data_IF_524621472471
#
_entry.id   IF_524621472471
#
_cell.length_a   1.000
_cell.length_b   1.000
_cell.length_c   1.000
_cell.angle_alpha   90.00
_cell.angle_beta   90.00
_cell.angle_gamma   90.00
#
_symmetry.space_group_name_H-M   'P 1'
#
loop_
_entity.id
_entity.type
_entity.pdbx_description
1 polymer ?
#
# COMPACT_ATOMS: atom_id res chain seq x y z
N UNK A 1 -8.12 6.45 75.01
CA UNK A 1 -8.04 6.96 73.96
C UNK A 1 -9.47 7.38 73.40
N UNK A 2 -9.91 8.35 72.55
CA UNK A 2 -11.14 8.44 72.16
C UNK A 2 -11.22 8.21 70.84
N UNK A 3 -12.67 7.43 70.60
CA UNK A 3 -13.00 7.17 69.03
C UNK A 3 -13.31 8.15 68.10
N UNK A 4 -12.84 9.44 68.45
CA UNK A 4 -12.37 10.68 67.10
C UNK A 4 -11.56 10.12 66.80
N UNK A 5 -9.99 9.49 67.16
CA UNK A 5 -8.41 9.60 66.79
C UNK A 5 -8.53 8.56 65.65
N UNK A 6 -9.47 7.38 65.74
CA UNK A 6 -9.54 6.04 65.61
C UNK A 6 -10.02 6.19 63.81
N UNK A 7 -11.19 7.13 64.35
CA UNK A 7 -12.06 6.96 62.35
C UNK A 7 -11.19 8.23 61.92
N UNK A 8 -10.62 8.90 62.13
CA UNK A 8 -9.48 10.45 61.86
C UNK A 8 -8.17 9.58 61.00
N UNK A 9 -7.30 8.54 61.70
CA UNK A 9 -6.53 7.38 61.28
C UNK A 9 -6.95 7.07 60.25
N UNK A 10 -8.07 6.15 59.87
CA UNK A 10 -8.61 5.19 59.40
C UNK A 10 -8.99 5.88 58.01
N UNK A 11 -9.46 6.90 58.17
CA UNK A 11 -10.31 8.00 56.99
C UNK A 11 -8.56 8.42 56.46
N UNK A 12 -7.98 9.29 57.21
CA UNK A 12 -6.57 9.26 56.19
C UNK A 12 -5.61 7.94 56.15
N UNK A 13 -5.48 7.00 56.07
CA UNK A 13 -5.10 5.83 55.61
C UNK A 13 -6.17 5.02 54.38
N UNK A 14 -7.48 5.38 54.11
CA UNK A 14 -7.90 5.32 53.33
C UNK A 14 -7.26 6.15 51.91
N UNK A 15 -7.31 7.62 52.49
CA UNK A 15 -7.31 8.64 51.71
C UNK A 15 -6.05 8.28 50.91
N UNK A 16 -4.78 8.03 51.62
CA UNK A 16 -3.29 7.70 51.18
C UNK A 16 -3.44 6.65 50.54
N UNK A 17 -3.75 6.08 50.84
CA UNK A 17 -3.98 4.36 49.53
C UNK A 17 -4.62 5.09 48.35
N UNK A 18 -5.75 5.40 48.20
CA UNK A 18 -6.81 5.66 47.38
C UNK A 18 -5.75 6.68 46.43
N UNK A 19 -4.86 7.93 47.06
CA UNK A 19 -4.25 9.00 46.27
C UNK A 19 -2.67 7.83 46.18
N UNK A 20 -2.27 7.04 46.37
CA UNK A 20 -1.19 6.28 46.29
C UNK A 20 -1.71 5.42 44.78
N UNK A 21 -2.71 4.76 44.97
CA UNK A 21 -3.35 3.83 43.67
C UNK A 21 -3.54 4.66 42.40
N UNK A 22 -4.16 5.61 42.46
CA UNK A 22 -4.23 6.81 41.20
C UNK A 22 -3.04 7.15 40.78
N UNK A 23 -1.92 7.60 41.85
CA UNK A 23 -0.38 8.09 41.05
C UNK A 23 0.23 6.60 40.45
N UNK A 24 -0.23 6.15 40.74
CA UNK A 24 0.43 4.69 40.01
C UNK A 24 -0.28 4.51 38.84
N UNK A 25 -1.52 4.69 38.75
CA UNK A 25 -2.01 4.51 37.42
C UNK A 25 -1.98 5.44 36.64
N UNK A 26 -1.50 6.55 36.86
CA UNK A 26 -1.00 7.47 36.07
C UNK A 26 0.14 7.58 35.49
N UNK A 27 0.85 7.27 36.06
CA UNK A 27 2.76 6.86 35.90
C UNK A 27 3.22 5.71 34.69
N UNK A 28 2.18 5.06 34.56
CA UNK A 28 2.41 3.59 33.48
C UNK A 28 1.72 4.04 31.96
N UNK A 29 2.37 4.47 31.83
CA UNK A 29 1.88 4.74 30.07
C UNK A 29 1.88 3.25 28.96
N UNK A 30 0.23 2.64 29.32
CA UNK A 30 -0.11 1.38 28.99
C UNK A 30 -0.53 1.09 27.82
N UNK A 31 -1.04 2.66 27.81
CA UNK A 31 -2.16 2.91 26.13
C UNK A 31 -0.79 3.65 25.61
N UNK A 32 -0.69 2.63 24.22
CA UNK A 32 0.24 2.78 23.17
C UNK A 32 1.05 1.59 22.75
N UNK A 33 1.14 0.45 23.14
CA UNK A 33 1.86 -0.53 22.17
C UNK A 33 1.22 -0.99 20.84
N UNK A 34 0.91 -0.25 19.58
CA UNK A 34 0.92 -0.43 18.56
C UNK A 34 1.89 -1.49 18.04
N UNK A 35 1.45 -3.18 18.27
CA UNK A 35 2.07 -3.86 17.44
C UNK A 35 1.76 -4.09 16.37
N UNK A 36 2.88 -3.78 15.07
CA UNK A 36 2.92 -4.12 14.05
C UNK A 36 2.87 -5.15 13.82
N UNK A 37 2.02 -6.22 13.58
CA UNK A 37 2.14 -7.65 13.08
C UNK A 37 2.22 -7.24 11.94
N UNK A 38 3.59 -7.73 10.94
CA UNK A 38 3.98 -8.14 9.32
C UNK A 38 4.38 -9.76 9.47
N UNK A 39 3.62 -10.43 8.65
CA UNK A 39 3.90 -11.31 8.14
C UNK A 39 5.40 -11.72 7.55
N UNK A 40 6.02 -12.10 8.51
CA UNK A 40 7.55 -12.06 7.77
C UNK A 40 7.61 -13.43 6.40
N UNK A 41 7.25 -13.11 5.62
CA UNK A 41 7.08 -14.26 4.91
C UNK A 41 8.25 -14.32 4.00
N UNK A 42 9.21 -15.53 3.72
CA UNK A 42 10.09 -15.37 2.75
C UNK A 42 9.85 -15.10 1.69
N UNK A 43 10.69 -13.94 1.74
CA UNK A 43 10.84 -13.10 -0.23
C UNK A 43 11.35 -14.35 -0.90
N UNK A 44 10.16 -14.83 -1.77
CA UNK A 44 10.55 -15.90 -3.27
C UNK A 44 10.92 -15.35 -4.05
N UNK A 45 11.77 -15.91 -5.01
CA UNK A 45 12.60 -15.13 -6.15
C UNK A 45 11.48 -15.92 -6.83
N UNK A 46 10.57 -14.79 -7.88
CA UNK A 46 10.07 -14.90 -9.02
C UNK A 46 11.31 -14.98 -10.39
N UNK A 47 11.24 -16.53 -11.03
CA UNK A 47 11.68 -16.97 -11.89
C UNK A 47 11.34 -15.85 -13.07
N UNK A 48 11.90 -14.35 -13.36
CA UNK A 48 11.71 -13.16 -14.42
C UNK A 48 13.09 -13.47 -15.14
N UNK A 49 12.71 -13.52 -16.33
CA UNK A 49 13.95 -13.57 -17.71
C UNK A 49 13.22 -12.70 -18.67
N UNK A 50 13.96 -11.47 -18.50
CA UNK A 50 13.74 -10.15 -19.27
C UNK A 50 14.12 -10.29 -20.69
N UNK A 51 14.87 -11.55 -20.78
CA UNK A 51 15.01 -12.04 -22.32
C UNK A 51 14.12 -13.13 -23.14
N UNK A 52 13.12 -13.41 -22.06
CA UNK A 52 12.17 -14.58 -22.98
C UNK A 52 11.14 -13.21 -23.31
N UNK A 53 11.59 -13.25 -24.61
CA UNK A 53 10.72 -11.85 -25.52
C UNK A 53 9.31 -12.67 -25.93
N UNK A 54 8.72 -13.89 -25.73
CA UNK A 54 7.56 -14.73 -25.98
C UNK A 54 6.53 -14.05 -24.63
N UNK A 55 7.26 -14.35 -23.50
CA UNK A 55 6.61 -13.80 -22.40
C UNK A 55 6.44 -12.35 -22.28
N UNK A 56 7.15 -11.66 -23.00
CA UNK A 56 7.01 -10.17 -22.81
C UNK A 56 6.29 -9.66 -23.62
N UNK A 57 6.27 -10.41 -24.82
CA UNK A 57 4.96 -9.99 -25.91
C UNK A 57 3.30 -10.37 -25.34
N UNK A 58 3.50 -11.73 -24.06
CA UNK A 58 2.46 -11.96 -23.75
C UNK A 58 1.70 -10.91 -23.19
N UNK A 59 3.48 -10.50 -21.83
CA UNK A 59 2.65 -9.64 -20.58
C UNK A 59 2.14 -8.09 -21.35
N UNK A 60 2.85 -7.89 -23.07
CA UNK A 60 2.87 -6.44 -23.47
C UNK A 60 1.02 -6.82 -23.67
N UNK A 61 0.59 -7.95 -24.12
CA UNK A 61 -0.88 -7.80 -24.46
C UNK A 61 -1.74 -7.52 -23.41
N UNK A 62 -1.64 -8.61 -22.75
CA UNK A 62 -2.32 -8.54 -21.37
C UNK A 62 -2.64 -7.34 -20.55
N UNK A 63 -1.53 -6.64 -20.55
CA UNK A 63 -1.69 -5.21 -20.10
C UNK A 63 -2.20 -3.65 -20.79
N UNK A 64 -2.09 -4.48 -21.85
CA UNK A 64 -2.88 -3.45 -23.15
C UNK A 64 -4.45 -3.51 -22.97
N UNK A 65 -4.83 -5.31 -23.28
CA UNK A 65 -6.35 -5.19 -23.20
C UNK A 65 -6.79 -5.55 -21.78
N UNK A 66 -6.37 -5.63 -21.01
CA UNK A 66 -7.14 -5.70 -19.32
C UNK A 66 -6.26 -4.49 -18.50
N UNK A 67 -5.43 -4.45 -18.37
CA UNK A 67 -4.73 -3.07 -17.43
C UNK A 67 -4.95 -1.63 -17.90
N UNK A 68 -4.59 -1.33 -18.98
CA UNK A 68 -4.57 0.21 -19.58
C UNK A 68 -5.73 0.81 -19.57
N UNK A 69 -6.78 0.12 -19.27
CA UNK A 69 -8.34 0.58 -19.18
C UNK A 69 -8.01 2.05 -17.67
N UNK A 70 -7.35 0.84 -16.87
CA UNK A 70 -7.23 2.52 -15.54
C UNK A 70 -5.78 2.35 -15.17
N UNK A 71 -4.57 1.54 -15.62
CA UNK A 71 -3.22 1.98 -14.95
C UNK A 71 -2.21 2.11 -16.26
N UNK A 72 -1.89 3.49 -16.47
CA UNK A 72 -0.68 4.11 -17.09
C UNK A 72 0.47 3.31 -17.03
N UNK A 73 0.78 2.88 -18.70
CA UNK A 73 2.30 3.20 -18.54
C UNK A 73 3.03 4.45 -19.26
N UNK A 74 2.94 5.48 -18.88
CA UNK A 74 3.49 6.59 -19.38
C UNK A 74 5.12 6.76 -19.22
N UNK A 75 5.67 6.26 -18.94
CA UNK A 75 7.25 6.16 -19.01
C UNK A 75 7.84 4.79 -20.75
N UNK A 76 6.66 4.06 -21.15
CA UNK A 76 6.98 3.63 -22.14
C UNK A 76 5.78 4.41 -23.25
N UNK A 77 6.32 4.16 -24.42
CA UNK A 77 5.95 4.19 -25.44
C UNK A 77 5.97 2.89 -26.70
N UNK A 78 4.65 3.08 -27.23
CA UNK A 78 4.38 1.57 -27.89
C UNK A 78 5.49 1.21 -29.23
N UNK A 79 6.15 2.16 -29.54
CA UNK A 79 6.87 1.70 -30.44
C UNK A 79 8.80 0.97 -29.72
N UNK A 80 8.34 1.29 -28.20
CA UNK A 80 9.76 0.52 -27.56
C UNK A 80 9.57 -0.80 -27.53
N UNK A 81 8.21 -1.89 -27.90
CA UNK A 81 7.15 -2.79 -28.11
C UNK A 81 8.10 -4.04 -29.27
N UNK A 82 9.25 -2.77 -30.41
CA UNK A 82 10.01 -3.55 -31.20
C UNK A 82 11.09 -3.68 -30.68
N UNK A 83 11.64 -3.46 -29.28
CA UNK A 83 12.86 -4.08 -28.85
C UNK A 83 11.92 -5.27 -27.86
N UNK A 84 11.31 -6.28 -28.29
CA UNK A 84 11.09 -7.32 -27.67
C UNK A 84 10.25 -8.26 -28.96
N UNK A 85 10.72 -8.01 -30.05
CA UNK A 85 10.22 -8.55 -31.14
C UNK A 85 9.09 -7.96 -32.02
N UNK A 86 7.88 -7.45 -31.77
CA UNK A 86 6.71 -7.09 -32.30
C UNK A 86 7.32 -5.82 -33.54
N UNK A 87 6.23 -5.92 -35.03
CA UNK A 87 6.35 -4.65 -36.09
C UNK A 87 5.71 -4.15 -35.28
N UNK A 88 6.22 -2.93 -36.02
CA UNK A 88 5.16 -1.68 -36.10
C UNK A 88 3.81 -2.14 -36.61
N UNK A 89 3.54 -2.78 -37.63
CA UNK A 89 2.19 -3.30 -37.65
C UNK A 89 1.63 -3.99 -37.42
N UNK A 90 1.76 -4.83 -36.45
CA UNK A 90 1.59 -5.79 -35.18
C UNK A 90 0.63 -4.65 -34.11
N UNK A 91 1.67 -3.73 -33.58
CA UNK A 91 1.52 -2.54 -32.60
C UNK A 91 0.00 -1.65 -33.36
N UNK A 92 0.12 -1.59 -34.21
CA UNK A 92 -1.07 -0.42 -34.97
C UNK A 92 -2.01 -1.43 -34.76
N UNK A 93 -2.00 -3.04 -35.59
CA UNK A 93 -3.38 -3.56 -35.25
C UNK A 93 -4.00 -4.30 -34.20
N UNK A 94 -3.12 -4.34 -32.89
CA UNK A 94 -3.48 -5.16 -32.06
C UNK A 94 -3.54 -4.59 -31.09
N UNK A 95 -2.63 -3.65 -30.38
CA UNK A 95 -2.09 -2.73 -29.44
C UNK A 95 -2.47 -1.35 -29.22
N UNK A 96 -3.15 -0.36 -30.11
CA UNK A 96 -2.99 0.71 -30.05
C UNK A 96 -4.36 1.39 -30.08
N UNK A 97 -5.29 0.62 -29.13
CA UNK A 97 -6.42 1.71 -28.62
C UNK A 97 -6.92 2.90 -28.51
N UNK A 98 -5.81 3.53 -27.90
CA UNK A 98 -5.94 5.21 -27.45
C UNK A 98 -4.84 6.33 -27.86
N UNK A 99 -4.66 5.79 -29.48
CA UNK A 99 -3.57 6.76 -29.89
C UNK A 99 -3.62 5.63 -31.78
N UNK A 100 -2.98 7.10 -32.51
CA UNK A 100 -2.48 6.78 -33.70
C UNK A 100 -1.20 6.67 -34.38
N UNK A 101 -0.27 6.98 -32.92
CA UNK A 101 1.18 6.95 -33.22
C UNK A 101 1.40 6.33 -32.39
N UNK A 102 2.49 5.47 -32.86
CA UNK A 102 3.22 4.39 -32.33
C UNK A 102 4.53 5.23 -31.17
N UNK A 103 5.03 6.49 -31.85
CA UNK A 103 5.63 7.43 -30.63
C UNK A 103 4.96 7.74 -29.42
N UNK A 104 3.59 7.61 -29.00
CA UNK A 104 2.65 7.83 -28.46
C UNK A 104 3.15 7.58 -27.14
N UNK A 105 3.32 7.76 -25.67
CA UNK A 105 3.34 6.96 -24.02
C UNK A 105 2.08 6.41 -24.25
N UNK A 106 2.08 5.35 -23.27
CA UNK A 106 0.90 4.43 -23.22
C UNK A 106 0.04 5.22 -22.19
N UNK A 107 -0.78 6.15 -22.25
CA UNK A 107 -1.37 6.72 -21.40
C UNK A 107 -2.84 6.08 -21.02
N UNK A 108 -3.82 6.63 -20.29
CA UNK A 108 -5.29 6.01 -20.14
C UNK A 108 -6.29 7.32 -19.96
N UNK A 109 -7.49 7.18 -20.54
CA UNK A 109 -8.24 8.11 -20.53
C UNK A 109 -9.13 8.75 -19.01
N UNK A 110 -8.78 8.35 -17.83
CA UNK A 110 -9.27 8.41 -16.40
C UNK A 110 -8.41 9.57 -15.96
N UNK A 111 -9.36 10.42 -15.60
CA UNK A 111 -8.57 11.78 -14.93
C UNK A 111 -8.37 11.40 -14.01
N UNK A 112 -7.28 12.09 -13.41
CA UNK A 112 -6.44 12.15 -11.56
C UNK A 112 -7.78 12.46 -10.54
N UNK A 113 -8.96 13.41 -11.07
CA UNK A 113 -10.15 13.71 -10.35
C UNK A 113 -10.55 12.19 -9.84
N UNK A 114 -11.56 11.73 -10.93
CA UNK A 114 -12.05 10.67 -11.27
C UNK A 114 -10.82 9.29 -10.75
N UNK A 115 -9.88 8.92 -10.56
CA UNK A 115 -9.04 8.02 -9.98
C UNK A 115 -9.21 7.94 -8.31
N UNK A 116 -9.40 9.30 -7.43
CA UNK A 116 -9.74 9.21 -6.51
C UNK A 116 -10.62 8.95 -5.56
N UNK A 117 -11.57 8.85 -6.90
CA UNK A 117 -13.17 8.90 -6.39
C UNK A 117 -13.76 6.93 -6.14
N UNK A 118 -12.54 6.16 -6.99
CA UNK A 118 -12.85 5.11 -7.27
C UNK A 118 -12.12 4.27 -6.69
#
# INVERSE_FOLDING_TARGET
MSATRWHQTRIGRVLLGVTAVLIATLANPLTGRVLASSSEYPNLSAPVDLRDTVSLQRGAHLFINYCSGCHSANHMRFNRLTEIGLTEEQIKEYLLFGTDKVGSPMTIAMRPADAKEW
#
